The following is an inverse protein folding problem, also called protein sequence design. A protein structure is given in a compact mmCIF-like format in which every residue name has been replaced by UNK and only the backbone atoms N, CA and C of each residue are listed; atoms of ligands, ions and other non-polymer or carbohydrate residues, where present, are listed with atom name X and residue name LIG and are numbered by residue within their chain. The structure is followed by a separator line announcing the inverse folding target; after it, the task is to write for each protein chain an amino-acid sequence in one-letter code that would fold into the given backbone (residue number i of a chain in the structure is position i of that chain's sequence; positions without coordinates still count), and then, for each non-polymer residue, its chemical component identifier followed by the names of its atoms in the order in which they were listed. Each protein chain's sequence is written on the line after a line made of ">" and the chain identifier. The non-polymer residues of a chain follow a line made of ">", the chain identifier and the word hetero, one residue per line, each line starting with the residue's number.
data_IF_428298620230
#
_entry.id   IF_428298620230
#
_cell.length_a   1.000
_cell.length_b   1.000
_cell.length_c   1.000
_cell.angle_alpha   90.00
_cell.angle_beta   90.00
_cell.angle_gamma   90.00
#
_symmetry.space_group_name_H-M   'P 1'
#
loop_
_entity.id
_entity.type
_entity.pdbx_description
1 polymer ?
#
# COMPACT_ATOMS: atom_id res chain seq x y z
N UNK A 1 -8.05 -7.30 5.30
CA UNK A 1 -8.03 -7.39 3.97
C UNK A 1 -8.64 -6.43 3.46
N UNK A 2 -8.01 -6.21 2.30
CA UNK A 2 -8.39 -4.88 1.30
C UNK A 2 -9.56 -5.56 0.26
N UNK A 3 -10.53 -4.83 0.22
CA UNK A 3 -11.25 -5.07 -1.21
C UNK A 3 -11.59 -3.65 -1.57
N UNK A 4 -12.85 -3.28 -2.58
CA UNK A 4 -12.59 -2.37 -3.41
C UNK A 4 -14.21 -1.61 -2.33
N UNK A 5 -14.04 -0.61 -3.11
CA UNK A 5 -14.43 0.64 -1.46
C UNK A 5 -13.36 0.59 -0.30
N UNK A 6 -12.45 -0.24 0.32
CA UNK A 6 -11.54 -0.22 1.20
C UNK A 6 -10.92 1.32 1.31
N UNK A 7 -11.29 1.92 2.23
CA UNK A 7 -10.19 3.57 2.45
C UNK A 7 -9.00 2.90 3.10
N UNK A 8 -7.91 3.45 2.68
CA UNK A 8 -6.39 2.81 3.14
C UNK A 8 -5.35 4.37 3.17
N UNK A 9 -4.78 4.67 4.11
CA UNK A 9 -3.74 5.62 4.38
C UNK A 9 -2.86 5.54 3.49
N UNK A 10 -1.85 6.47 3.73
CA UNK A 10 -0.85 6.70 2.64
C UNK A 10 0.45 6.92 3.54
N UNK A 11 1.65 6.02 2.93
CA UNK A 11 2.43 5.47 3.97
C UNK A 11 3.44 6.42 3.51
N UNK A 12 3.20 7.49 2.65
CA UNK A 12 4.60 7.85 1.58
C UNK A 12 4.56 9.63 1.74
N UNK A 13 5.66 10.27 1.06
CA UNK A 13 5.39 11.85 0.69
C UNK A 13 4.65 11.61 -0.53
N UNK A 14 4.04 10.99 -1.14
CA UNK A 14 3.50 11.63 -2.37
C UNK A 14 2.77 12.51 -2.41
N UNK A 15 2.46 12.93 -1.66
CA UNK A 15 1.37 14.04 -1.37
C UNK A 15 -0.02 13.71 -1.37
N UNK A 16 -0.40 12.27 -1.20
CA UNK A 16 -1.63 12.03 -0.56
C UNK A 16 -1.93 11.83 0.72
N UNK A 17 -2.47 11.64 1.28
CA UNK A 17 -3.30 11.28 2.69
C UNK A 17 -4.22 10.16 2.75
N UNK A 18 -5.49 10.24 2.29
CA UNK A 18 -6.02 8.87 2.09
C UNK A 18 -6.97 8.43 0.78
N UNK A 19 -6.66 7.14 0.43
CA UNK A 19 -6.95 6.78 -0.86
C UNK A 19 -7.89 5.60 -0.87
N UNK A 20 -8.86 5.27 -1.50
CA UNK A 20 -10.33 4.64 -1.55
C UNK A 20 -9.89 3.39 -2.64
N UNK A 21 -9.50 2.25 -2.25
CA UNK A 21 -9.44 0.81 -3.21
C UNK A 21 -10.51 0.90 -4.39
N UNK A 22 -10.26 0.89 -5.67
CA UNK A 22 -11.44 0.61 -6.63
C UNK A 22 -11.18 -0.45 -7.45
N UNK A 23 -10.30 -1.15 -7.40
CA UNK A 23 -9.76 -2.41 -7.93
C UNK A 23 -8.58 -3.76 -7.64
N UNK A 24 -8.77 -4.69 -7.13
CA UNK A 24 -8.18 -5.43 -6.54
C UNK A 24 -7.38 -6.02 -8.00
N UNK A 25 -5.58 -5.99 -8.14
CA UNK A 25 -5.20 -6.34 -9.25
C UNK A 25 -4.63 -7.95 -9.32
N UNK A 26 -3.96 -8.73 -9.97
CA UNK A 26 -3.77 -9.97 -9.90
C UNK A 26 -4.90 -11.22 -10.09
N UNK A 27 -6.13 -10.86 -11.62
CA UNK A 27 -7.23 -12.26 -11.65
C UNK A 27 -8.49 -11.14 -12.20
N UNK A 28 -9.34 -12.28 -12.68
CA UNK A 28 -10.66 -11.69 -13.20
C UNK A 28 -11.72 -11.83 -11.69
N UNK A 29 -11.08 -13.01 -10.76
CA UNK A 29 -12.26 -13.18 -9.91
C UNK A 29 -11.61 -12.81 -8.23
N UNK A 30 -10.68 -12.32 -8.21
CA UNK A 30 -9.51 -11.59 -7.43
C UNK A 30 -10.82 -10.69 -6.33
N UNK A 31 -11.16 -10.71 -5.13
CA UNK A 31 -11.89 -10.24 -4.40
C UNK A 31 -11.07 -9.24 -3.29
N UNK A 32 -9.57 -10.03 -2.84
CA UNK A 32 -9.52 -9.25 -1.66
C UNK A 32 -7.66 -9.22 -1.95
N UNK A 33 -7.14 -8.07 -1.63
CA UNK A 33 -5.84 -7.97 -1.40
C UNK A 33 -5.33 -7.93 -0.18
N UNK A 34 -3.81 -8.53 0.41
CA UNK A 34 -3.00 -8.83 1.19
C UNK A 34 -1.95 -8.03 1.09
N UNK A 35 -0.84 -7.90 1.93
CA UNK A 35 0.69 -7.00 2.16
C UNK A 35 1.28 -7.55 0.15
N UNK A 36 1.92 -6.20 0.03
CA UNK A 36 2.73 -7.09 -1.51
C UNK A 36 1.82 -6.41 -2.37
N UNK A 37 0.65 -6.87 -2.34
CA UNK A 37 -0.09 -6.56 -3.59
C UNK A 37 -0.70 -5.27 -4.06
N UNK A 38 -0.68 -5.22 -5.63
CA UNK A 38 -1.25 -4.09 -6.11
C UNK A 38 -2.58 -3.79 -6.66
N UNK A 39 -3.15 -2.42 -6.09
CA UNK A 39 -4.37 -2.10 -5.77
C UNK A 39 -4.53 -0.86 -6.57
N UNK A 40 -5.76 -0.52 -7.51
CA UNK A 40 -5.97 0.67 -7.56
C UNK A 40 -6.76 1.44 -6.87
N UNK A 41 -6.47 2.57 -6.77
CA UNK A 41 -6.93 3.62 -6.10
C UNK A 41 -7.59 4.87 -7.03
N UNK A 42 -8.06 5.34 -5.81
CA UNK A 42 -8.55 6.67 -5.99
C UNK A 42 -8.39 7.13 -5.07
N UNK A 43 -7.56 8.97 -5.62
CA UNK A 43 -6.95 9.19 -4.13
C UNK A 43 -8.42 10.28 -3.61
N UNK A 44 -8.51 10.21 -2.13
CA UNK A 44 -9.71 11.00 -1.76
C UNK A 44 -9.18 11.67 -0.65
N UNK A 45 -8.20 12.49 -0.12
CA UNK A 45 -7.45 13.11 0.59
C UNK A 45 -6.33 13.62 0.02
N UNK A 46 -5.62 14.87 -0.43
CA UNK A 46 -4.44 15.36 -0.76
C UNK A 46 -3.95 16.72 -0.39
N UNK A 47 -3.07 16.70 -0.02
CA UNK A 47 -1.88 18.02 0.25
C UNK A 47 -2.23 19.06 -0.79
N UNK A 48 -2.60 20.23 -0.36
CA UNK A 48 -2.24 21.30 -1.22
C UNK A 48 -0.92 21.48 -2.06
N UNK A 49 -1.11 21.40 -3.64
CA UNK A 49 0.37 21.77 -4.31
C UNK A 49 1.35 20.31 -4.15
N UNK A 50 0.30 19.40 -3.77
CA UNK A 50 1.28 17.53 -3.78
C UNK A 50 0.86 17.40 -5.22
N UNK A 51 2.22 16.47 -5.40
CA UNK A 51 1.93 15.95 -6.52
C UNK A 51 1.42 14.97 -7.27
N UNK A 52 0.17 14.86 -6.61
CA UNK A 52 -1.06 14.12 -6.75
C UNK A 52 -2.38 14.83 -6.54
N UNK A 53 -3.64 14.97 -7.24
CA UNK A 53 -4.72 15.72 -6.73
C UNK A 53 -5.84 14.75 -6.01
N UNK A 54 -6.33 15.30 -5.45
CA UNK A 54 -8.31 14.34 -5.10
C UNK A 54 -8.91 14.08 -6.03
N UNK A 55 -9.18 12.91 -6.42
CA UNK A 55 -9.84 12.32 -7.65
C UNK A 55 -8.72 11.58 -8.37
N UNK A 56 -7.64 12.03 -8.41
CA UNK A 56 -6.38 11.11 -9.62
C UNK A 56 -6.74 9.58 -8.78
N UNK A 57 -6.96 8.72 -9.86
CA UNK A 57 -6.67 7.23 -10.24
C UNK A 57 -5.36 6.57 -10.12
N UNK A 58 -4.47 5.82 -9.10
CA UNK A 58 -3.30 5.46 -9.52
C UNK A 58 -2.94 3.95 -8.77
N UNK A 59 -1.77 3.71 -9.18
CA UNK A 59 -1.84 2.69 -8.56
C UNK A 59 -1.25 2.40 -7.29
N UNK A 60 -1.28 1.65 -6.52
CA UNK A 60 -0.45 1.75 -4.86
C UNK A 60 -0.52 0.36 -4.27
N UNK A 61 0.35 -0.34 -3.26
CA UNK A 61 0.85 -1.17 -2.79
C UNK A 61 0.34 -1.67 -2.18
N UNK A 62 -0.18 -2.37 -1.36
CA UNK A 62 -0.58 -2.71 0.36
C UNK A 62 0.74 -2.79 1.23
N UNK A 63 1.10 -2.35 2.20
CA UNK A 63 2.19 -1.95 2.84
C UNK A 63 2.25 -2.51 4.31
N UNK A 64 0.54 -2.31 4.91
CA UNK A 64 0.28 -2.56 6.15
C UNK A 64 -1.62 -3.07 6.09
N UNK A 65 -1.44 -3.87 6.78
CA UNK A 65 -2.96 -4.41 7.00
C UNK A 65 -3.19 -4.97 8.29
N UNK A 66 -4.81 -4.65 8.95
CA UNK A 66 -5.26 -4.56 10.19
C UNK A 66 -5.97 -6.29 10.39
N UNK A 67 -5.70 -6.54 9.19
CA UNK A 67 -6.14 -8.21 8.97
C UNK A 67 -4.62 -9.10 9.17
N UNK A 68 -4.37 -10.52 9.78
CA UNK A 68 -3.37 -10.77 10.50
C UNK A 68 -2.66 -11.44 9.47
N UNK A 69 -1.01 -11.45 9.18
CA UNK A 69 -0.75 -12.38 8.55
C UNK A 69 0.21 -13.21 9.02
N UNK A 70 -0.24 -14.62 8.64
CA UNK A 70 0.78 -15.89 9.54
C UNK A 70 2.04 -16.05 8.65
N UNK A 71 2.99 -16.45 9.36
CA UNK A 71 4.27 -16.57 8.84
C UNK A 71 4.60 -18.21 8.92
N UNK A 72 5.07 -18.84 7.94
CA UNK A 72 5.63 -19.87 8.31
C UNK A 72 6.35 -20.67 9.11
N UNK A 73 6.94 -19.58 9.99
CA UNK A 73 7.62 -20.16 11.19
C UNK A 73 6.58 -19.90 12.33
N UNK A 74 4.90 -20.03 11.92
CA UNK A 74 3.41 -19.92 12.72
C UNK A 74 3.71 -18.17 13.83
N UNK A 75 4.75 -17.50 13.55
CA UNK A 75 4.35 -16.08 13.87
C UNK A 75 3.05 -15.60 13.42
N UNK A 76 2.45 -14.63 14.30
CA UNK A 76 1.22 -14.04 13.31
C UNK A 76 1.94 -11.90 12.98
N UNK A 77 2.00 -11.33 12.59
CA UNK A 77 1.94 -10.03 12.39
C UNK A 77 0.82 -9.36 11.94
N UNK A 78 0.32 -8.22 12.41
CA UNK A 78 -0.72 -7.58 12.07
C UNK A 78 -0.29 -5.97 12.73
N UNK A 79 -1.32 -4.62 12.02
CA UNK A 79 -0.97 -3.65 12.00
C UNK A 79 -2.33 -3.19 12.45
N UNK A 80 -2.31 -1.66 13.20
CA UNK A 80 -3.74 -1.03 13.91
C UNK A 80 -4.05 -0.78 12.33
N UNK A 81 -3.56 -0.42 11.51
CA UNK A 81 -4.46 0.32 10.13
C UNK A 81 -3.82 -0.06 8.80
N UNK A 82 -4.74 0.13 7.91
CA UNK A 82 -4.51 -0.05 6.54
C UNK A 82 -3.67 0.46 6.08
N UNK A 83 -2.37 0.39 5.28
CA UNK A 83 -1.76 1.55 4.56
C UNK A 83 -1.10 0.87 3.20
N UNK A 84 -1.29 1.89 1.89
CA UNK A 84 -0.45 1.99 0.73
C UNK A 84 0.47 2.80 0.42
N UNK A 85 1.29 2.63 0.19
CA UNK A 85 2.32 3.43 -1.05
C UNK A 85 1.81 3.84 -2.46
N UNK A 86 2.10 4.58 -2.82
CA UNK A 86 1.48 5.17 -3.85
C UNK A 86 2.85 4.43 -5.25
N UNK A 87 1.99 3.91 -6.15
CA UNK A 87 3.30 3.33 -7.28
C UNK A 87 2.97 3.77 -8.59
N UNK A 88 4.18 3.78 -9.26
CA UNK A 88 3.93 3.40 -10.76
C UNK A 88 3.39 2.95 -11.73
N UNK A 89 3.68 3.00 -13.16
CA UNK A 89 3.64 1.59 -13.97
C UNK A 89 4.48 0.88 -13.93
N UNK A 90 5.76 1.37 -13.30
CA UNK A 90 6.83 -0.06 -13.39
C UNK A 90 7.28 -0.41 -11.42
N UNK A 91 6.20 -0.21 -10.99
CA UNK A 91 5.77 -0.42 -9.51
C UNK A 91 6.85 -0.36 -8.73
N UNK A 92 7.31 1.03 -8.87
CA UNK A 92 8.47 1.94 -8.23
C UNK A 92 7.27 3.30 -7.74
N UNK A 93 7.69 2.95 -5.98
CA UNK A 93 7.39 3.65 -5.33
C UNK A 93 7.31 5.85 -5.98
N UNK A 94 6.24 6.46 -5.53
CA UNK A 94 6.63 7.97 -6.19
C UNK A 94 6.85 8.61 -5.23
N UNK A 95 6.73 8.00 -4.26
CA UNK A 95 7.00 8.98 -2.65
C UNK A 95 8.49 8.33 -2.57
N UNK A 96 9.44 9.84 -2.13
CA UNK A 96 10.77 9.52 -1.70
C UNK A 96 11.57 9.21 -0.27
N UNK A 97 9.95 8.59 0.14
CA UNK A 97 10.54 8.42 1.83
C UNK A 97 8.99 7.62 2.07
N UNK A 98 9.32 6.91 3.00
CA UNK A 98 8.30 5.52 3.63
C UNK A 98 7.41 5.76 4.88
N UNK A 99 6.66 5.92 5.36
CA UNK A 99 6.28 6.48 6.80
C UNK A 99 5.82 5.23 7.62
N UNK A 100 6.57 4.80 8.88
CA UNK A 100 5.78 3.85 9.72
C UNK A 100 7.18 2.24 9.30
N UNK A 101 6.69 1.73 9.74
CA UNK A 101 7.54 -0.28 9.34
C UNK A 101 6.55 -0.65 8.58
N UNK A 102 7.05 -1.37 7.79
CA UNK A 102 6.83 -2.18 6.89
C UNK A 102 7.25 -3.56 7.08
N UNK A 103 6.23 -4.94 6.64
CA UNK A 103 6.31 -5.56 6.77
C UNK A 103 7.59 -6.62 5.91
N UNK A 104 8.26 -7.70 5.99
CA UNK A 104 9.25 -8.05 4.96
C UNK A 104 8.51 -9.28 4.01
N UNK A 105 7.05 -9.61 4.24
CA UNK A 105 6.59 -9.61 2.88
C UNK A 105 6.89 -9.18 1.69
N UNK A 106 7.18 -7.89 1.62
CA UNK A 106 7.07 -7.08 0.57
C UNK A 106 8.24 -7.69 -0.12
N UNK A 107 9.43 -8.37 0.40
CA UNK A 107 10.66 -8.76 0.00
C UNK A 107 10.37 -9.67 -1.14
N UNK A 108 9.49 -10.96 -1.18
CA UNK A 108 8.89 -11.63 -1.66
C UNK A 108 8.30 -11.06 -2.59
N UNK A 109 7.63 -10.16 -2.68
CA UNK A 109 7.13 -9.75 -4.05
C UNK A 109 7.82 -8.76 -4.70
N UNK A 110 8.96 -8.74 -4.61
CA UNK A 110 9.84 -8.02 -5.14
C UNK A 110 10.11 -6.34 -5.09
N UNK A 111 9.41 -5.87 -3.93
CA UNK A 111 9.43 -4.24 -3.43
C UNK A 111 10.28 -3.95 -2.84
N UNK A 112 11.56 -4.00 -3.76
CA UNK A 112 12.92 -3.29 -2.79
C UNK A 112 13.15 -2.29 -2.46
N UNK A 113 12.62 -1.13 -3.41
CA UNK A 113 13.00 0.25 -2.91
C UNK A 113 12.46 0.81 -2.26
N UNK A 114 10.34 -0.14 -1.74
CA UNK A 114 9.55 0.34 -0.85
C UNK A 114 10.10 0.27 0.69
N UNK A 115 11.26 -1.00 0.71
CA UNK A 115 11.93 -1.85 1.98
C UNK A 115 13.00 -0.96 2.29
N UNK A 116 13.80 -0.07 1.13
CA UNK A 116 15.23 0.29 1.60
C UNK A 116 14.89 1.77 1.91
N UNK A 117 13.58 2.36 1.39
CA UNK A 117 13.07 3.55 1.64
C UNK A 117 12.46 3.72 3.44
N UNK A 118 12.01 2.55 4.05
CA UNK A 118 11.21 1.89 4.95
C UNK A 118 12.20 2.72 6.74
N UNK A 119 11.85 3.44 7.56
CA UNK A 119 12.14 3.27 8.51
C UNK A 119 12.93 2.26 9.42
N UNK A 120 11.89 0.85 9.04
CA UNK A 120 11.95 -0.40 9.85
C UNK A 120 10.93 -1.12 8.84
N UNK A 121 11.74 -2.40 8.84
CA UNK A 121 11.36 -3.99 8.66
C UNK A 121 10.81 -4.77 9.64
N UNK A 122 9.63 -5.17 9.30
CA UNK A 122 8.90 -5.92 11.11
C UNK A 122 8.94 -7.69 9.99
#
# INVERSE_FOLDING_TARGET
>A
MIQMQTNLDVADNSGARRVMCIKVLGGSKRKYASVGDIIVVSIKEAIPRGRVKKGDVMKAVVVRTAKDIRRPDGSVIRFDKNAAVLVDNKKEPIGTRIFGPVPRELRAKNHMKIISLAPEVL
#
